data_IF_971145233207
#
_entry.id   IF_971145233207
#
_cell.length_a   1.000
_cell.length_b   1.000
_cell.length_c   1.000
_cell.angle_alpha   90.00
_cell.angle_beta   90.00
_cell.angle_gamma   90.00
#
_symmetry.space_group_name_H-M   'P 1'
#
loop_
_entity.id
_entity.type
_entity.pdbx_description
1 polymer ?
#
# COMPACT_ATOMS: atom_id res chain seq x y z
N UNK A 1 -0.01 -19.48 -1.43
CA UNK A 1 -1.17 -18.35 -1.29
C UNK A 1 -0.77 -17.07 -0.42
N UNK A 2 -0.70 -16.13 -0.96
CA UNK A 2 -0.53 -15.10 -0.18
C UNK A 2 -1.55 -14.85 1.11
N UNK A 3 -1.16 -14.47 2.28
CA UNK A 3 -2.09 -13.65 3.38
C UNK A 3 -1.89 -12.33 3.27
N UNK A 4 -3.11 -11.80 3.89
CA UNK A 4 -2.68 -10.46 4.45
C UNK A 4 -1.60 -10.38 5.78
N UNK A 5 -0.98 -9.37 5.82
CA UNK A 5 -0.05 -9.22 6.68
C UNK A 5 -0.53 -8.52 7.71
N UNK A 6 -0.07 -8.26 9.05
CA UNK A 6 -0.46 -6.61 9.72
C UNK A 6 0.77 -6.12 9.39
N UNK A 7 1.12 -4.86 9.46
CA UNK A 7 2.25 -4.07 9.48
C UNK A 7 2.55 -3.76 10.20
N UNK A 8 1.84 -3.62 11.70
CA UNK A 8 2.19 -2.95 12.78
C UNK A 8 3.33 -4.21 13.55
N UNK A 9 2.84 -5.54 13.14
CA UNK A 9 3.85 -6.61 13.51
C UNK A 9 5.00 -7.11 12.86
N UNK A 10 4.87 -6.52 11.72
CA UNK A 10 6.15 -6.44 10.90
C UNK A 10 6.95 -5.47 11.17
N UNK A 11 6.31 -4.58 11.37
CA UNK A 11 7.01 -3.07 11.77
C UNK A 11 8.31 -3.45 13.08
N UNK A 12 7.11 -4.14 13.83
CA UNK A 12 7.78 -4.58 15.14
C UNK A 12 8.77 -5.92 15.09
N UNK A 13 8.91 -6.81 14.05
CA UNK A 13 9.62 -7.69 13.76
C UNK A 13 11.59 -7.26 13.03
N UNK A 14 11.14 -5.38 12.53
CA UNK A 14 12.16 -4.87 11.46
C UNK A 14 12.78 -4.20 12.66
N UNK A 15 12.19 -3.98 14.03
CA UNK A 15 13.23 -3.19 14.85
C UNK A 15 14.03 -4.36 16.00
N UNK A 16 13.78 -5.54 15.61
CA UNK A 16 14.62 -7.00 15.97
C UNK A 16 15.90 -7.46 15.22
N UNK A 17 15.21 -7.24 13.81
CA UNK A 17 16.32 -8.07 12.57
C UNK A 17 15.26 -7.92 11.09
N UNK A 18 16.24 -7.01 10.54
CA UNK A 18 15.51 -7.48 8.89
C UNK A 18 15.12 -9.00 8.21
N UNK A 19 16.05 -9.96 9.01
CA UNK A 19 15.99 -11.18 9.20
C UNK A 19 14.67 -12.15 9.68
N UNK A 20 14.06 -11.56 10.68
CA UNK A 20 12.87 -11.64 11.14
C UNK A 20 11.02 -11.31 10.39
N UNK A 21 11.44 -9.81 9.83
CA UNK A 21 10.67 -9.36 9.04
C UNK A 21 10.34 -10.06 7.93
N UNK A 22 11.33 -10.36 7.27
CA UNK A 22 11.49 -11.70 5.73
C UNK A 22 10.88 -12.84 6.16
N UNK A 23 11.29 -13.05 7.12
CA UNK A 23 10.68 -14.62 8.23
C UNK A 23 9.57 -14.59 8.19
N UNK A 24 8.75 -13.45 8.79
CA UNK A 24 7.42 -12.92 8.89
C UNK A 24 6.43 -13.36 7.60
N UNK A 25 7.11 -12.30 6.54
CA UNK A 25 6.56 -12.18 5.36
C UNK A 25 6.66 -13.68 4.43
N UNK A 26 7.54 -14.21 4.73
CA UNK A 26 7.48 -15.64 3.86
C UNK A 26 6.41 -16.58 4.21
N UNK A 27 6.05 -16.84 5.66
CA UNK A 27 5.41 -17.30 6.62
C UNK A 27 4.06 -16.78 5.98
N UNK A 28 3.58 -15.84 5.43
CA UNK A 28 2.26 -15.41 4.46
C UNK A 28 2.74 -15.38 3.31
N UNK A 29 3.45 -15.76 2.35
CA UNK A 29 3.90 -16.21 0.91
C UNK A 29 4.35 -14.78 0.23
N UNK A 30 4.95 -14.25 1.18
CA UNK A 30 5.86 -13.56 0.34
C UNK A 30 7.60 -13.62 0.64
N UNK A 31 7.99 -13.98 -0.51
CA UNK A 31 10.07 -14.55 -0.18
C UNK A 31 10.33 -13.62 -1.17
N UNK A 32 10.19 -12.31 -1.81
CA UNK A 32 10.71 -11.58 -2.89
C UNK A 32 10.99 -10.40 -2.42
N UNK A 33 10.09 -9.80 -1.34
CA UNK A 33 10.22 -8.69 -0.40
C UNK A 33 11.66 -7.86 -0.17
N UNK A 34 11.80 -6.45 -1.21
CA UNK A 34 13.29 -5.82 -1.32
C UNK A 34 13.37 -5.01 0.51
N UNK A 35 14.82 -5.18 0.33
CA UNK A 35 15.03 -3.76 1.32
C UNK A 35 14.50 -2.81 1.25
N UNK A 36 14.39 -2.05 0.07
CA UNK A 36 13.93 -0.33 0.10
C UNK A 36 12.36 -0.41 0.15
N UNK A 37 11.66 -1.57 0.34
CA UNK A 37 10.08 -1.89 0.37
C UNK A 37 10.15 -2.31 1.64
N UNK A 38 10.64 -2.96 2.11
CA UNK A 38 10.85 -3.24 3.99
C UNK A 38 10.90 -1.81 4.44
N UNK A 39 11.75 -0.86 4.34
CA UNK A 39 12.00 0.34 5.13
C UNK A 39 10.97 1.50 4.40
N UNK A 40 10.33 1.33 2.96
CA UNK A 40 9.43 2.07 3.15
C UNK A 40 8.19 1.74 3.32
N UNK A 41 7.70 0.45 3.98
CA UNK A 41 6.58 0.08 4.65
C UNK A 41 6.93 0.48 5.96
N UNK A 42 8.20 0.57 6.54
CA UNK A 42 8.32 1.07 7.83
C UNK A 42 8.12 2.40 8.22
N UNK A 43 8.76 3.45 7.40
CA UNK A 43 8.15 4.92 7.27
C UNK A 43 6.85 5.43 6.88
N UNK A 44 6.13 4.72 5.79
CA UNK A 44 4.31 4.94 5.79
C UNK A 44 3.86 4.39 7.37
N UNK A 45 4.17 2.90 7.73
CA UNK A 45 3.24 2.69 8.91
C UNK A 45 3.25 3.83 9.95
N UNK A 46 4.94 4.36 10.17
CA UNK A 46 5.18 5.19 10.83
C UNK A 46 4.50 6.98 10.63
N UNK A 47 3.86 7.05 9.54
CA UNK A 47 3.03 7.90 9.06
C UNK A 47 1.50 8.23 9.63
N UNK A 48 0.66 7.27 10.20
CA UNK A 48 -0.62 6.53 10.62
C UNK A 48 -0.28 6.36 12.10
N UNK A 49 -1.53 6.68 12.29
CA UNK A 49 -1.93 6.09 13.73
C UNK A 49 -1.46 4.97 14.09
N UNK A 50 -1.22 4.45 15.47
CA UNK A 50 -0.94 3.12 15.83
C UNK A 50 -2.06 2.28 16.21
N UNK A 51 -3.53 2.73 15.75
CA UNK A 51 -4.65 2.45 16.03
C UNK A 51 -5.29 2.12 14.97
N UNK A 52 -4.81 2.11 14.14
CA UNK A 52 -5.23 2.19 12.46
C UNK A 52 -5.68 0.80 11.82
N UNK A 53 -6.89 0.53 11.40
CA UNK A 53 -7.26 -1.14 11.81
C UNK A 53 -6.94 -1.59 10.20
N UNK A 54 -6.71 -0.94 8.80
CA UNK A 54 -6.42 -1.11 7.81
C UNK A 54 -4.85 -1.95 7.71
N UNK A 55 -3.79 -1.45 8.50
CA UNK A 55 -2.59 -1.89 8.98
C UNK A 55 -2.60 -3.25 9.37
N UNK A 56 -3.86 -3.76 9.93
CA UNK A 56 -3.99 -5.25 10.39
C UNK A 56 -3.98 -6.39 9.29
N UNK A 57 -4.36 -6.21 8.16
CA UNK A 57 -4.63 -7.23 6.98
C UNK A 57 -4.40 -6.37 5.18
N UNK A 58 -3.30 -6.32 5.32
CA UNK A 58 -2.44 -5.81 4.05
C UNK A 58 -1.84 -6.96 3.33
N UNK A 59 -2.48 -6.85 2.18
CA UNK A 59 -1.53 -8.00 1.38
C UNK A 59 -0.48 -7.15 0.60
N UNK A 60 1.06 -7.82 0.38
CA UNK A 60 2.48 -7.10 0.51
C UNK A 60 2.97 -8.14 -0.78
N UNK A 61 3.06 -7.67 -1.55
CA UNK A 61 3.61 -7.93 -3.04
C UNK A 61 2.51 -8.68 -3.71
N UNK A 62 1.03 -8.15 -3.81
CA UNK A 62 -0.20 -8.71 -4.33
C UNK A 62 0.06 -9.58 -6.03
N UNK A 63 0.24 -10.24 -6.04
CA UNK A 63 0.46 -10.72 -7.74
C UNK A 63 -1.35 -11.20 -8.07
N UNK A 64 -1.41 -10.63 -9.18
CA UNK A 64 -3.08 -11.27 -9.91
C UNK A 64 -3.15 -12.32 -10.34
N UNK A 65 -3.48 -13.31 -10.28
CA UNK A 65 -2.77 -14.86 -11.15
C UNK A 65 -3.55 -14.36 -12.50
N UNK A 66 -2.45 -14.96 -13.30
CA UNK A 66 -2.74 -14.78 -15.09
C UNK A 66 -2.25 -13.40 -15.75
N UNK A 67 -2.43 -12.44 -14.85
CA UNK A 67 -1.68 -11.04 -15.66
C UNK A 67 -0.38 -10.87 -15.39
N UNK A 68 0.33 -11.19 -14.91
CA UNK A 68 1.57 -10.61 -14.66
C UNK A 68 2.12 -9.30 -14.06
N UNK A 69 0.91 -8.95 -12.98
CA UNK A 69 0.77 -7.47 -12.84
C UNK A 69 1.16 -7.78 -11.02
N UNK A 70 1.82 -7.36 -10.30
CA UNK A 70 1.85 -7.25 -9.17
C UNK A 70 1.85 -5.71 -8.21
N UNK A 71 1.24 -6.03 -7.36
CA UNK A 71 0.75 -4.46 -6.47
C UNK A 71 1.80 -4.86 -4.95
N UNK A 72 2.28 -3.31 -4.65
CA UNK A 72 3.51 -3.13 -3.49
C UNK A 72 2.64 -3.65 -2.30
N UNK A 73 1.51 -2.83 -2.33
CA UNK A 73 0.24 -3.07 -1.18
C UNK A 73 -0.95 -2.95 -1.79
N UNK A 74 -1.93 -3.79 -1.33
CA UNK A 74 -3.18 -4.08 -1.43
C UNK A 74 -4.17 -4.30 0.00
N UNK A 75 -5.06 -3.11 0.31
CA UNK A 75 -5.79 -3.54 1.34
C UNK A 75 -7.72 -3.74 0.87
N UNK A 76 -8.50 -4.87 1.38
CA UNK A 76 -9.56 -4.81 0.83
C UNK A 76 -10.39 -4.56 2.27
N UNK A 77 -11.06 -3.46 1.45
CA UNK A 77 -12.24 -3.06 2.90
C UNK A 77 -13.72 -3.67 2.81
N UNK A 78 -14.26 -2.99 3.73
CA UNK A 78 -15.92 -3.57 3.53
C UNK A 78 -16.61 -2.56 2.20
N UNK A 79 -17.75 -2.92 2.18
CA UNK A 79 -18.24 -1.96 0.65
C UNK A 79 -17.71 -1.99 -0.57
N UNK A 80 -17.19 -3.47 -0.69
CA UNK A 80 -16.14 -4.03 -2.12
C UNK A 80 -14.42 -2.82 -1.69
N UNK A 81 -14.15 -1.74 -1.24
CA UNK A 81 -13.23 -0.91 -1.18
C UNK A 81 -11.96 -1.46 -1.19
N UNK A 82 -11.14 -1.17 -2.20
CA UNK A 82 -9.79 -1.45 -2.69
C UNK A 82 -8.89 -0.32 -2.79
N UNK A 83 -7.84 -0.74 -1.96
CA UNK A 83 -6.88 0.49 -1.60
C UNK A 83 -5.51 0.04 -2.27
N UNK A 84 -5.00 0.53 -2.90
CA UNK A 84 -3.50 0.20 -3.63
C UNK A 84 -2.54 1.45 -3.05
N UNK A 85 -1.64 0.99 -2.30
CA UNK A 85 -0.23 2.08 -1.93
C UNK A 85 1.16 1.31 -2.95
N UNK A 86 1.50 2.29 -4.22
CA UNK A 86 2.77 1.84 -4.43
C UNK A 86 3.97 2.27 -3.71
N UNK A 87 4.89 1.80 -3.65
CA UNK A 87 6.39 2.54 -2.95
C UNK A 87 7.12 2.62 -3.58
N UNK A 88 7.59 4.06 -3.17
CA UNK A 88 9.24 4.58 -3.62
C UNK A 88 10.06 4.78 -2.91
N UNK A 89 11.42 4.76 -3.64
CA UNK A 89 12.78 5.36 -2.45
C UNK A 89 13.88 5.96 -3.73
N UNK A 90 12.71 6.58 -4.41
CA UNK A 90 13.95 7.70 -5.37
C UNK A 90 13.21 9.26 -5.13
N UNK A 91 13.85 9.82 -4.83
CA UNK A 91 13.78 11.62 -4.32
C UNK A 91 13.63 12.22 -5.58
N UNK A 92 13.93 11.89 -7.20
CA UNK A 92 13.57 12.12 -8.44
C UNK A 92 12.87 11.74 -9.25
N UNK A 93 12.20 10.28 -8.87
CA UNK A 93 11.24 9.75 -9.48
C UNK A 93 9.91 10.57 -10.06
N UNK A 94 10.44 10.66 -11.41
CA UNK A 94 9.26 11.44 -12.02
C UNK A 94 7.88 10.86 -12.12
N UNK A 95 6.88 12.43 -11.61
CA UNK A 95 5.81 12.74 -11.29
C UNK A 95 4.58 11.45 -12.46
N UNK A 96 5.26 12.33 -13.99
CA UNK A 96 4.22 11.71 -14.87
C UNK A 96 4.69 9.78 -14.52
N UNK A 97 6.05 9.34 -14.56
CA UNK A 97 6.05 7.63 -14.05
C UNK A 97 4.70 7.24 -13.16
N UNK A 98 4.95 7.99 -12.05
CA UNK A 98 3.68 7.84 -10.93
C UNK A 98 2.30 7.45 -11.27
N UNK A 99 1.98 8.58 -12.05
CA UNK A 99 0.79 9.22 -13.21
C UNK A 99 0.33 8.02 -14.18
N UNK A 100 1.47 7.64 -15.02
CA UNK A 100 1.34 6.33 -15.86
C UNK A 100 1.02 5.24 -15.27
N UNK A 101 1.99 4.74 -13.88
CA UNK A 101 1.76 3.69 -13.67
C UNK A 101 0.49 3.62 -12.77
N UNK A 102 -0.38 4.53 -11.63
CA UNK A 102 -1.57 4.72 -11.18
C UNK A 102 -2.91 4.46 -12.20
N UNK A 103 -2.57 5.20 -12.71
CA UNK A 103 -3.78 4.98 -14.48
C UNK A 103 -3.76 3.43 -14.61
N UNK A 104 -2.53 2.92 -14.93
CA UNK A 104 -3.02 1.82 -15.52
C UNK A 104 -3.06 0.60 -14.52
N UNK A 105 -2.84 0.83 -12.96
CA UNK A 105 -3.56 0.28 -12.29
C UNK A 105 -4.95 -0.10 -12.06
N UNK A 106 -5.74 1.35 -12.26
CA UNK A 106 -6.75 1.84 -12.14
C UNK A 106 -7.66 0.36 -13.53
N UNK A 107 -6.73 0.69 -14.09
CA UNK A 107 -7.48 -0.66 -15.19
C UNK A 107 -7.47 -1.86 -15.04
N UNK A 108 -6.48 -2.20 -14.14
CA UNK A 108 -6.37 -3.38 -13.24
C UNK A 108 -7.52 -3.63 -12.57
N UNK A 109 -7.55 -3.26 -11.60
CA UNK A 109 -8.33 -3.21 -10.68
C UNK A 109 -9.69 -2.65 -10.60
N UNK A 110 -10.00 -2.02 -11.80
CA UNK A 110 -11.59 -1.25 -11.75
C UNK A 110 -12.64 -2.51 -12.47
N UNK A 111 -11.75 -3.86 -12.48
CA UNK A 111 -12.79 -5.31 -12.81
C UNK A 111 -12.99 -5.92 -11.92
N UNK A 112 -12.70 -5.68 -10.53
CA UNK A 112 -12.59 -5.65 -9.25
C UNK A 112 -13.54 -5.25 -8.13
N UNK A 113 -13.59 -4.16 -8.64
CA UNK A 113 -14.45 -2.89 -7.94
C UNK A 113 -14.45 -1.82 -8.48
N UNK A 114 -16.01 -1.30 -8.47
CA UNK A 114 -15.55 0.49 -8.58
C UNK A 114 -15.72 1.47 -6.84
N UNK A 115 -15.10 0.86 -6.25
CA UNK A 115 -14.80 1.36 -5.06
C UNK A 115 -12.85 1.35 -4.79
N UNK A 116 -12.76 2.33 -5.63
CA UNK A 116 -10.86 2.17 -5.79
C UNK A 116 -10.46 3.34 -5.49
N UNK A 117 -8.86 3.27 -4.31
CA UNK A 117 -8.51 4.65 -3.96
C UNK A 117 -7.17 3.99 -4.29
N UNK A 118 -6.34 4.90 -5.13
CA UNK A 118 -4.71 4.35 -5.87
C UNK A 118 -3.76 5.38 -5.28
N UNK A 119 -2.47 4.84 -4.45
CA UNK A 119 -1.89 5.76 -4.67
C UNK A 119 -0.52 5.90 -4.01
N UNK A 120 0.65 6.25 -4.42
CA UNK A 120 1.95 6.09 -4.39
C UNK A 120 2.41 7.41 -3.50
N UNK A 121 3.28 6.22 -2.52
CA UNK A 121 4.30 6.86 -1.18
C UNK A 121 5.81 6.72 -1.68
N UNK A 122 6.34 7.83 -1.68
CA UNK A 122 7.57 8.21 -1.97
C UNK A 122 8.10 7.64 -0.57
N UNK A 123 9.19 7.58 0.01
CA UNK A 123 9.27 7.47 1.44
C UNK A 123 10.82 8.55 0.99
N UNK A 124 11.20 8.68 -0.24
CA UNK A 124 12.73 9.39 0.14
C UNK A 124 12.64 10.88 -0.50
N UNK A 125 11.22 11.66 -1.08
CA UNK A 125 10.71 12.20 -1.81
C UNK A 125 9.89 13.06 -0.58
N UNK A 126 9.73 12.44 0.20
CA UNK A 126 8.68 12.61 1.28
C UNK A 126 7.16 13.08 0.90
N UNK A 127 6.58 12.05 -0.13
CA UNK A 127 5.15 12.67 -0.77
C UNK A 127 4.80 11.37 -0.77
N UNK A 128 3.33 11.65 -0.67
CA UNK A 128 1.88 10.81 -0.85
C UNK A 128 1.98 11.54 -2.45
N UNK A 129 1.04 10.82 -3.22
CA UNK A 129 0.39 10.85 -4.62
C UNK A 129 -0.77 10.34 -4.84
N UNK A 130 -1.59 11.08 -4.57
CA UNK A 130 -3.29 10.59 -4.88
C UNK A 130 -3.81 10.33 -6.55
N UNK A 131 -4.24 9.95 -7.24
CA UNK A 131 -4.88 9.72 -8.66
C UNK A 131 -6.30 9.58 -8.00
N UNK A 132 -6.80 11.48 -8.44
CA UNK A 132 -7.77 11.36 -8.75
C UNK A 132 -8.86 10.94 -9.86
N UNK A 133 -10.59 11.21 -10.05
CA UNK A 133 -11.19 10.72 -10.73
C UNK A 133 -10.70 10.71 -12.09
N UNK A 134 -10.52 11.97 -12.67
CA UNK A 134 -10.09 12.85 -13.83
C UNK A 134 -8.51 12.00 -14.37
N UNK A 135 -8.13 11.31 -13.30
CA UNK A 135 -6.42 10.86 -14.41
C UNK A 135 -5.76 11.52 -13.32
N UNK A 136 -5.93 13.04 -13.38
CA UNK A 136 -4.64 14.12 -12.69
C UNK A 136 -3.88 13.21 -11.53
N UNK A 137 -2.74 13.98 -11.14
CA UNK A 137 -2.34 13.59 -9.77
C UNK A 137 -1.74 14.61 -8.68
N UNK A 138 -2.98 14.52 -7.33
CA UNK A 138 -2.34 15.52 -6.04
C UNK A 138 -1.07 15.04 -5.74
N UNK A 139 -0.40 15.91 -4.95
CA UNK A 139 0.56 15.26 -3.76
C UNK A 139 0.64 16.09 -3.25
N UNK A 140 1.35 15.45 -1.56
CA UNK A 140 1.21 16.55 -0.38
C UNK A 140 2.44 15.58 -0.07
N UNK A 141 3.23 16.77 1.01
CA UNK A 141 4.25 16.31 1.56
C UNK A 141 3.74 15.49 3.02
N UNK A 142 4.42 14.39 3.10
CA UNK A 142 4.47 13.94 4.28
C UNK A 142 5.04 14.33 5.48
N UNK A 143 6.01 15.68 5.35
CA UNK A 143 6.08 16.42 6.78
C UNK A 143 5.25 17.12 7.13
N UNK A 144 4.32 18.04 6.47
CA UNK A 144 3.49 18.70 6.67
C UNK A 144 2.14 17.28 7.11
N UNK A 145 2.08 17.17 8.70
CA UNK A 145 1.25 16.49 9.10
C UNK A 145 -0.11 17.00 9.13
N UNK A 146 -0.47 18.09 9.08
CA UNK A 146 -1.98 18.92 9.16
C UNK A 146 -2.58 18.90 7.85
N UNK A 147 -1.48 18.93 7.15
CA UNK A 147 -1.58 18.71 5.37
C UNK A 147 -2.30 16.77 4.80
N UNK A 148 -1.05 16.25 4.94
CA UNK A 148 -1.31 15.07 5.06
C UNK A 148 -2.82 14.63 6.05
N UNK A 149 -2.89 14.66 7.07
CA UNK A 149 -4.03 14.37 7.73
C UNK A 149 -5.68 15.26 6.87
N UNK A 150 -5.75 15.71 5.96
CA UNK A 150 -6.53 16.30 5.85
C UNK A 150 -6.98 15.54 4.14
N UNK A 151 -5.71 14.40 3.54
CA UNK A 151 -5.82 13.71 2.20
C UNK A 151 -6.68 12.59 2.24
N UNK A 152 -7.17 12.51 0.95
CA UNK A 152 -7.83 11.38 0.85
C UNK A 152 -7.09 10.15 1.07
N UNK A 153 -6.18 10.17 0.73
CA UNK A 153 -5.14 8.90 1.72
C UNK A 153 -5.18 8.53 2.71
N UNK A 154 -5.03 9.46 4.18
CA UNK A 154 -5.04 8.96 5.09
C UNK A 154 -6.19 9.13 5.29
N UNK A 155 -7.37 9.68 5.08
CA UNK A 155 -8.62 9.49 5.15
C UNK A 155 -9.63 8.00 5.00
N UNK A 156 -8.75 7.62 3.98
CA UNK A 156 -9.41 6.26 3.38
C UNK A 156 -8.59 5.23 3.94
N UNK A 157 -7.53 5.19 4.32
CA UNK A 157 -6.99 4.32 5.39
C UNK A 157 -7.48 4.50 6.46
N UNK A 158 -7.46 5.31 7.69
CA UNK A 158 -8.32 5.21 8.91
C UNK A 158 -9.33 5.08 8.78
N UNK A 159 -10.52 5.50 7.97
CA UNK A 159 -11.64 4.84 7.66
C UNK A 159 -11.77 3.14 7.12
N UNK A 160 -10.65 2.81 6.45
CA UNK A 160 -10.96 1.39 6.28
C UNK A 160 -10.97 0.52 7.17
N UNK A 161 -12.57 -0.07 7.05
CA UNK A 161 -12.78 -1.61 8.23
C UNK A 161 -11.92 -3.17 7.22
N UNK A 162 -10.91 -3.41 7.36
CA UNK A 162 -9.93 -4.67 6.77
C UNK A 162 -11.17 -5.85 6.39
N UNK A 163 -10.96 -6.13 5.55
CA UNK A 163 -11.80 -7.64 5.27
C UNK A 163 -10.85 -8.58 4.57
N UNK A 164 -10.69 -9.76 4.94
CA UNK A 164 -9.40 -10.56 4.29
C UNK A 164 -10.71 -10.81 2.93
N UNK A 165 -9.52 -10.92 1.66
CA UNK A 165 -10.51 -11.96 0.90
C UNK A 165 -10.90 -13.45 1.20
N UNK A 166 -12.06 -13.77 1.00
CA UNK A 166 -12.23 -15.31 1.47
C UNK A 166 -11.35 -16.07 0.59
N UNK A 167 -10.76 -17.17 1.25
CA UNK A 167 -10.10 -17.92 0.13
C UNK A 167 -10.75 -18.70 -1.28
N UNK A 168 -10.08 -17.44 -2.28
CA UNK A 168 -10.71 -17.33 -3.58
C UNK A 168 -10.34 -19.07 -4.67
N UNK A 169 -10.18 -20.11 -3.54
CA UNK A 169 -10.15 -21.63 -3.73
C UNK A 169 -10.78 -22.19 -3.35
N UNK A 170 -12.23 -22.11 -3.45
CA UNK A 170 -12.88 -23.26 -3.91
C UNK A 170 -13.19 -23.89 -4.61
#
# INVERSE_FOLDING_TARGET
MLKPANLQALVSQLNHSNADARQYLANLGNTTIRQQELVGIQKLVHLLPVETSALKAVYVGYSVPKLSKEFDLLLFGANNQIINVELKSDAHYAVEKVRKQLVNHKYYLMNMSDNLSLYTYNSDANRVYTLQDDDTLESVSTTDKEALSSTKFYQDIIACQPITLPSIDQ
#
